data_IF_152897850434
#
_entry.id   IF_152897850434
#
_cell.length_a   1.000
_cell.length_b   1.000
_cell.length_c   1.000
_cell.angle_alpha   90.00
_cell.angle_beta   90.00
_cell.angle_gamma   90.00
#
_symmetry.space_group_name_H-M   'P 1'
#
loop_
_entity.id
_entity.type
_entity.pdbx_description
1 polymer ?
#
# COMPACT_ATOMS: atom_id res chain seq x y z
N UNK A 1 2.75 10.31 0.42
CA UNK A 1 2.68 9.63 1.76
C UNK A 1 3.67 10.75 2.82
N UNK A 2 2.71 11.79 3.32
CA UNK A 2 3.19 12.14 4.38
C UNK A 2 3.63 11.71 5.57
N UNK A 3 4.47 12.22 6.62
CA UNK A 3 5.85 11.93 7.35
C UNK A 3 4.29 11.38 8.37
N UNK A 4 3.51 11.78 8.79
CA UNK A 4 2.93 11.67 9.59
C UNK A 4 2.17 10.15 9.29
N UNK A 5 2.15 9.76 8.27
CA UNK A 5 1.07 8.51 7.73
C UNK A 5 2.14 7.47 7.53
N UNK A 6 3.47 8.00 7.31
CA UNK A 6 4.49 6.45 7.34
C UNK A 6 4.75 6.30 8.94
N UNK A 7 4.49 7.15 9.78
CA UNK A 7 5.08 7.04 11.33
C UNK A 7 4.02 5.91 12.01
N UNK A 8 2.82 6.27 11.14
CA UNK A 8 1.19 5.58 11.63
C UNK A 8 1.60 4.03 11.19
N UNK A 9 2.08 3.98 10.28
CA UNK A 9 2.64 2.44 8.93
C UNK A 9 3.19 1.56 10.21
N UNK A 10 4.54 2.81 10.29
CA UNK A 10 5.63 2.12 10.95
C UNK A 10 5.06 1.45 12.51
N UNK A 11 4.50 1.99 13.19
CA UNK A 11 4.08 1.83 14.68
C UNK A 11 3.27 0.61 14.17
N UNK A 12 2.22 0.31 13.76
CA UNK A 12 0.95 -0.57 12.69
C UNK A 12 1.99 -1.80 12.29
N UNK A 13 3.07 -1.81 12.08
CA UNK A 13 4.09 -2.70 11.62
C UNK A 13 4.77 -3.13 13.13
N UNK A 14 4.76 -2.55 14.08
CA UNK A 14 5.86 -3.05 15.42
C UNK A 14 6.79 -2.73 15.21
N UNK A 15 7.42 -1.97 14.15
CA UNK A 15 9.06 -1.18 14.19
C UNK A 15 9.03 -0.34 14.75
N UNK A 16 10.36 -0.64 15.28
CA UNK A 16 10.94 1.25 15.94
C UNK A 16 11.85 1.44 14.68
N UNK A 17 11.87 3.01 14.31
CA UNK A 17 12.55 3.44 13.81
C UNK A 17 13.96 3.09 13.22
N UNK A 18 14.65 2.64 13.92
CA UNK A 18 15.69 1.56 13.20
C UNK A 18 15.58 0.05 12.62
N UNK A 19 14.33 -0.79 12.93
CA UNK A 19 14.26 -1.79 12.19
C UNK A 19 13.40 -1.26 11.03
N UNK A 20 12.96 -0.34 11.30
CA UNK A 20 12.27 0.27 9.76
C UNK A 20 13.36 0.83 8.87
N UNK A 21 14.50 1.33 9.15
CA UNK A 21 15.48 1.72 8.49
C UNK A 21 16.25 0.18 8.04
N UNK A 22 16.42 -0.32 8.57
CA UNK A 22 17.05 -2.12 7.81
C UNK A 22 16.06 -2.41 6.79
N UNK A 23 14.92 -2.64 7.05
CA UNK A 23 13.81 -3.17 6.01
C UNK A 23 13.80 -2.42 4.72
N UNK A 24 13.98 -1.23 4.73
CA UNK A 24 13.73 -0.46 3.84
C UNK A 24 15.38 0.32 3.06
N UNK A 25 16.48 -0.84 3.58
CA UNK A 25 17.71 -0.38 3.27
C UNK A 25 17.57 1.37 2.91
N UNK A 26 17.46 2.07 3.87
CA UNK A 26 17.34 3.44 4.57
C UNK A 26 18.38 3.97 5.84
N UNK A 27 19.14 5.20 6.05
CA UNK A 27 19.51 5.34 7.01
C UNK A 27 18.58 5.69 8.03
N UNK A 28 18.84 5.44 9.18
CA UNK A 28 17.76 5.86 10.66
C UNK A 28 17.61 7.43 10.70
N UNK A 29 18.62 8.15 10.42
CA UNK A 29 18.41 9.79 9.71
C UNK A 29 17.24 9.98 8.67
N UNK A 30 17.57 9.17 7.75
CA UNK A 30 16.39 9.69 6.70
C UNK A 30 14.89 8.68 7.22
N UNK A 31 14.42 8.06 7.85
CA UNK A 31 13.87 7.34 8.94
C UNK A 31 12.77 8.28 9.48
N UNK A 32 13.86 8.94 10.49
CA UNK A 32 13.75 10.20 11.30
C UNK A 32 13.15 11.71 10.52
N UNK A 33 13.80 11.73 9.80
CA UNK A 33 13.21 13.08 8.25
C UNK A 33 12.01 12.89 7.56
N UNK A 34 12.07 11.70 7.52
CA UNK A 34 10.45 11.12 6.54
C UNK A 34 9.74 11.42 7.54
N UNK A 35 9.72 10.77 8.99
CA UNK A 35 8.42 11.00 10.01
C UNK A 35 8.38 12.35 10.42
N UNK A 36 9.19 12.86 10.42
CA UNK A 36 9.37 14.84 11.13
C UNK A 36 8.62 15.81 9.99
N UNK A 37 8.81 14.79 8.03
CA UNK A 37 8.32 15.52 7.01
C UNK A 37 9.24 16.55 6.66
N UNK A 38 10.64 16.99 7.19
CA UNK A 38 11.81 17.53 6.56
C UNK A 38 12.16 17.30 5.16
N UNK A 39 12.01 16.04 5.00
CA UNK A 39 12.09 15.10 3.71
C UNK A 39 11.37 14.34 3.21
N UNK A 40 10.92 14.41 1.89
CA UNK A 40 9.79 13.84 1.33
C UNK A 40 10.26 12.13 1.02
N UNK A 41 9.19 11.49 1.21
CA UNK A 41 9.43 9.50 1.48
C UNK A 41 9.43 9.43 -0.25
N UNK A 42 10.53 8.61 -0.55
CA UNK A 42 10.60 8.33 -2.19
C UNK A 42 9.69 7.46 -2.42
N UNK A 43 9.69 7.32 -3.38
CA UNK A 43 8.51 6.49 -4.29
C UNK A 43 8.51 4.64 -3.69
N UNK A 44 10.59 4.47 -3.88
CA UNK A 44 10.74 2.97 -3.37
C UNK A 44 9.94 2.99 -2.26
N UNK A 45 10.22 3.75 -1.04
CA UNK A 45 10.28 3.66 0.30
C UNK A 45 8.46 3.69 0.70
N UNK A 46 7.56 4.06 -0.33
CA UNK A 46 6.19 4.54 0.05
C UNK A 46 5.75 2.93 -0.33
N UNK A 47 6.24 2.54 -1.72
CA UNK A 47 6.26 1.60 -2.27
C UNK A 47 6.35 0.08 -0.96
N UNK A 48 7.19 0.16 -0.62
CA UNK A 48 7.64 -1.24 0.19
C UNK A 48 7.07 -0.86 1.73
N UNK A 49 6.85 0.52 2.12
CA UNK A 49 6.08 0.56 3.51
C UNK A 49 4.61 -0.48 3.10
N UNK A 50 3.88 0.62 2.40
CA UNK A 50 2.41 -0.22 1.99
C UNK A 50 2.61 -1.53 1.79
N UNK A 51 3.29 -1.99 0.60
CA UNK A 51 3.31 -3.78 0.47
C UNK A 51 3.72 -4.85 1.97
N UNK A 52 4.54 -3.98 3.00
CA UNK A 52 4.60 -4.73 4.18
C UNK A 52 3.53 -4.39 4.94
N UNK A 53 2.35 -3.63 4.84
CA UNK A 53 1.21 -3.21 5.31
C UNK A 53 0.56 -4.16 4.93
N UNK A 54 -0.01 -4.43 3.85
CA UNK A 54 -0.64 -5.34 3.27
C UNK A 54 -0.37 -6.34 3.01
N UNK A 55 0.89 -7.32 3.36
CA UNK A 55 0.76 -8.76 3.77
C UNK A 55 1.22 -8.40 5.21
N UNK A 56 0.96 -7.64 5.98
CA UNK A 56 0.44 -7.65 7.65
C UNK A 56 -1.52 -8.22 7.78
N UNK A 57 -2.00 -7.03 6.62
CA UNK A 57 -3.17 -6.87 7.07
C UNK A 57 -3.72 -8.33 5.98
N UNK A 58 -3.01 -9.18 5.29
CA UNK A 58 -3.65 -9.95 5.13
C UNK A 58 -4.55 -9.66 3.81
N UNK A 59 -3.74 -8.86 2.99
CA UNK A 59 -4.87 -8.33 1.63
C UNK A 59 -4.88 -9.82 0.74
N UNK A 60 -4.33 -10.36 0.98
CA UNK A 60 -4.76 -12.12 0.03
C UNK A 60 -6.00 -12.66 0.50
N UNK A 61 -6.46 -12.28 1.41
CA UNK A 61 -7.60 -13.11 1.88
C UNK A 61 -9.19 -12.04 1.65
N UNK A 62 -8.35 -10.80 0.70
CA UNK A 62 -9.53 -10.24 0.23
C UNK A 62 -10.51 -11.04 -0.90
N UNK A 63 -11.51 -11.18 -1.06
CA UNK A 63 -12.71 -11.50 -1.40
C UNK A 63 -12.49 -11.77 -3.10
N UNK A 64 -12.00 -10.92 -3.46
CA UNK A 64 -12.31 -10.31 -4.90
C UNK A 64 -11.04 -9.62 -5.63
N UNK A 65 -10.43 -9.53 -6.66
CA UNK A 65 -9.70 -9.13 -7.81
C UNK A 65 -9.44 -8.31 -8.05
N UNK A 66 -8.62 -7.20 -8.55
CA UNK A 66 -9.16 -5.88 -8.93
C UNK A 66 -9.53 -6.04 -10.39
N UNK A 67 -9.71 -6.46 -11.14
CA UNK A 67 -10.32 -6.86 -12.38
C UNK A 67 -12.05 -7.22 -12.36
N UNK A 68 -12.11 -7.99 -11.32
CA UNK A 68 -13.63 -8.38 -10.94
C UNK A 68 -14.38 -6.99 -10.38
N UNK A 69 -13.92 -6.61 -9.63
CA UNK A 69 -14.05 -5.12 -8.82
C UNK A 69 -14.40 -4.06 -9.92
N UNK A 70 -13.72 -4.17 -10.81
CA UNK A 70 -13.51 -2.98 -11.42
C UNK A 70 -13.62 -3.01 -12.84
N UNK A 71 -14.64 -4.98 -13.22
CA UNK A 71 -15.36 -5.01 -13.83
C UNK A 71 -14.56 -4.67 -15.58
N UNK A 72 -13.17 -5.40 -15.70
CA UNK A 72 -12.36 -4.89 -16.64
C UNK A 72 -13.04 -5.87 -17.70
N UNK A 73 -13.09 -5.39 -18.59
CA UNK A 73 -13.27 -6.12 -20.65
C UNK A 73 -12.00 -6.91 -20.29
N UNK A 74 -12.32 -8.06 -21.25
CA UNK A 74 -10.76 -8.91 -21.94
C UNK A 74 -9.93 -8.18 -22.47
N UNK A 75 -10.33 -7.20 -23.35
CA UNK A 75 -8.90 -6.91 -24.30
C UNK A 75 -8.55 -5.96 -23.11
N UNK A 76 -9.47 -4.69 -22.33
CA UNK A 76 -8.51 -4.75 -21.07
C UNK A 76 -7.26 -5.04 -20.31
N UNK A 77 -7.80 -6.44 -19.97
CA UNK A 77 -6.80 -7.39 -19.45
C UNK A 77 -5.72 -8.19 -19.63
N UNK A 78 -5.75 -8.11 -21.27
CA UNK A 78 -4.39 -8.57 -22.22
C UNK A 78 -3.42 -7.67 -22.15
N UNK A 79 -3.48 -6.87 -21.78
CA UNK A 79 -2.40 -6.17 -21.53
C UNK A 79 -2.21 -5.08 -20.35
N UNK A 80 -2.95 -5.72 -19.16
CA UNK A 80 -2.93 -5.47 -17.67
C UNK A 80 -1.37 -6.22 -17.03
N UNK A 81 -1.02 -5.67 -16.85
CA UNK A 81 0.42 -6.15 -15.68
C UNK A 81 -0.33 -6.99 -14.69
N UNK A 82 -1.38 -6.45 -13.93
CA UNK A 82 -2.03 -6.82 -12.99
C UNK A 82 -2.76 -8.29 -13.00
N UNK A 83 -2.74 -8.79 -14.24
CA UNK A 83 -3.52 -9.30 -14.61
C UNK A 83 -2.60 -10.68 -15.16
N UNK A 84 -1.71 -10.17 -15.72
CA UNK A 84 -0.42 -10.97 -16.45
C UNK A 84 0.34 -11.72 -15.06
N UNK A 85 0.44 -10.51 -14.70
CA UNK A 85 1.51 -11.42 -12.76
C UNK A 85 0.21 -11.74 -11.70
N UNK A 86 -0.72 -12.10 -11.84
CA UNK A 86 -1.92 -12.37 -11.31
C UNK A 86 -1.91 -11.72 -9.41
N UNK A 87 -1.68 -10.12 -10.01
CA UNK A 87 -1.58 -9.10 -8.98
C UNK A 87 -2.54 -8.44 -8.26
N UNK A 88 -3.95 -9.18 -8.45
CA UNK A 88 -5.20 -8.38 -8.57
C UNK A 88 -5.85 -7.94 -7.31
N UNK A 89 -5.06 -8.00 -5.97
CA UNK A 89 -5.07 -7.60 -4.76
C UNK A 89 -3.92 -6.40 -4.77
N UNK A 90 -3.08 -6.45 -5.44
CA UNK A 90 -1.61 -5.42 -5.17
C UNK A 90 -1.46 -4.90 -6.24
N UNK A 91 -2.66 -4.82 -7.07
CA UNK A 91 -2.55 -3.71 -8.42
C UNK A 91 -2.22 -2.42 -8.35
N UNK A 92 -2.39 -1.80 -7.23
CA UNK A 92 -1.57 -0.64 -6.68
C UNK A 92 0.10 -0.38 -6.90
N UNK A 93 0.61 -2.01 -6.37
CA UNK A 93 1.95 -2.23 -6.63
C UNK A 93 3.17 -1.93 -7.91
N UNK A 94 2.37 -2.88 -8.76
CA UNK A 94 2.77 -2.82 -10.44
C UNK A 94 2.83 -1.91 -10.85
N UNK A 95 3.28 -0.98 -11.78
CA UNK A 95 3.40 0.03 -12.70
C UNK A 95 2.23 -0.43 -14.25
N UNK A 96 2.40 0.26 -15.05
CA UNK A 96 1.81 0.14 -16.03
C UNK A 96 0.10 -0.55 -16.21
N UNK A 97 -0.95 -0.81 -15.03
CA UNK A 97 -1.84 -1.29 -14.76
C UNK A 97 -3.05 0.15 -16.12
N UNK A 98 -3.68 -1.23 -16.45
CA UNK A 98 -4.54 -0.30 -17.32
C UNK A 98 -5.82 0.00 -16.12
N UNK A 99 -5.65 1.36 -15.93
CA UNK A 99 -7.44 1.48 -14.95
C UNK A 99 -7.81 2.68 -15.95
N UNK A 100 -9.20 3.06 -15.50
CA UNK A 100 -9.62 3.75 -16.69
C UNK A 100 -9.29 3.85 -18.27
N UNK A 101 -9.02 2.53 -18.40
CA UNK A 101 -8.32 2.56 -20.04
C UNK A 101 -7.43 3.00 -20.77
N UNK A 102 -6.40 3.78 -19.36
CA UNK A 102 -5.06 4.08 -19.64
C UNK A 102 -3.99 3.86 -19.12
N UNK A 103 -3.46 3.16 -19.36
CA UNK A 103 -1.94 2.63 -18.52
C UNK A 103 -1.22 3.73 -17.84
N UNK A 104 -0.90 3.55 -16.34
CA UNK A 104 -0.10 3.84 -15.42
C UNK A 104 1.36 4.10 -15.36
N UNK A 105 1.82 4.97 -15.49
CA UNK A 105 3.18 4.58 -15.80
C UNK A 105 4.24 5.00 -14.65
N UNK A 106 3.76 5.94 -13.90
CA UNK A 106 4.28 6.49 -12.83
C UNK A 106 3.52 6.25 -11.63
N UNK A 107 4.13 5.88 -9.90
CA UNK A 107 4.06 5.87 -9.48
C UNK A 107 2.67 7.31 -8.68
N UNK A 108 3.50 8.50 -8.81
CA UNK A 108 2.69 9.56 -8.75
C UNK A 108 1.30 9.60 -9.43
N UNK A 109 1.17 9.09 -10.96
CA UNK A 109 -0.02 8.94 -11.27
C UNK A 109 -1.02 8.11 -10.59
N UNK A 110 -0.52 6.88 -10.28
CA UNK A 110 -1.06 5.48 -9.90
C UNK A 110 -1.71 6.14 -8.58
N UNK A 111 -0.85 6.34 -7.29
CA UNK A 111 -1.43 7.14 -6.24
C UNK A 111 -2.66 7.94 -6.38
N UNK A 112 -2.56 9.01 -7.11
CA UNK A 112 -3.81 9.74 -7.48
C UNK A 112 -4.85 9.10 -7.85
N UNK A 113 -5.24 8.15 -8.69
CA UNK A 113 -6.11 7.07 -8.90
C UNK A 113 -6.49 5.74 -7.74
N UNK A 114 -5.25 5.33 -7.50
CA UNK A 114 -5.56 4.23 -6.67
C UNK A 114 -6.24 4.52 -4.86
N UNK A 115 -5.38 5.86 -4.55
CA UNK A 115 -6.17 6.61 -3.03
C UNK A 115 -7.72 6.79 -3.22
N UNK A 116 -8.34 6.78 -4.25
CA UNK A 116 -9.74 7.02 -4.61
C UNK A 116 -10.25 5.50 -5.45
N UNK A 117 -9.26 4.50 -4.99
CA UNK A 117 -9.72 3.47 -5.49
C UNK A 117 -10.39 2.67 -4.23
N UNK A 118 -11.35 1.77 -4.66
CA UNK A 118 -12.02 0.37 -3.70
C UNK A 118 -11.55 -0.03 -3.51
N UNK A 119 -10.59 -0.94 -4.26
CA UNK A 119 -9.25 -1.82 -4.12
C UNK A 119 -8.09 -1.53 -3.41
N UNK A 120 -7.67 -0.29 -3.19
CA UNK A 120 -6.62 0.02 -2.73
C UNK A 120 -7.50 0.74 -0.97
N UNK A 121 -8.75 0.83 -1.17
CA UNK A 121 -9.46 1.87 0.07
C UNK A 121 -9.48 1.00 0.94
N UNK A 122 -9.88 -0.20 0.40
CA UNK A 122 -9.94 -1.96 1.70
C UNK A 122 -8.53 -2.03 2.35
N UNK A 123 -7.68 -1.48 1.80
CA UNK A 123 -6.12 -2.07 2.33
C UNK A 123 -5.95 -1.11 3.38
N UNK A 124 -6.29 0.27 3.32
CA UNK A 124 -5.88 1.15 4.21
C UNK A 124 -7.29 1.93 4.94
N UNK A 125 -8.28 1.28 4.80
CA UNK A 125 -9.39 1.20 6.00
C UNK A 125 -9.23 0.67 6.90
N UNK A 126 -8.03 0.04 7.51
CA UNK A 126 -7.94 -0.94 8.38
C UNK A 126 -6.95 -0.14 9.16
N UNK A 127 -6.18 0.74 8.58
CA UNK A 127 -5.24 1.79 8.76
C UNK A 127 -5.95 3.28 9.04
N UNK A 128 -6.63 3.82 8.06
CA UNK A 128 -7.45 4.79 8.05
C UNK A 128 -8.28 5.33 9.58
N UNK A 129 -8.62 3.92 9.91
CA UNK A 129 -9.98 4.07 11.51
C UNK A 129 -8.75 4.45 12.92
N UNK A 130 -8.08 4.50 12.69
CA UNK A 130 -7.56 4.75 14.22
C UNK A 130 -6.87 6.13 13.79
N UNK A 131 -7.18 7.24 14.28
CA UNK A 131 -6.53 8.20 14.37
C UNK A 131 -7.05 8.02 16.22
N UNK A 132 -5.74 7.32 16.96
CA UNK A 132 -6.01 7.69 18.53
C UNK A 132 -6.40 6.12 19.07
N UNK A 133 -5.63 5.19 18.71
CA UNK A 133 -4.84 3.85 19.47
C UNK A 133 -6.22 3.66 20.46
N UNK A 134 -6.71 2.45 20.19
CA UNK A 134 -7.08 1.16 20.56
C UNK A 134 -6.67 -0.18 19.52
N UNK A 135 -5.64 -0.99 20.39
CA UNK A 135 -5.47 -2.13 19.61
C UNK A 135 -6.57 -3.38 20.09
N UNK A 136 -7.01 -3.97 18.99
CA UNK A 136 -8.14 -4.80 19.20
C UNK A 136 -7.19 -5.68 19.19
N UNK A 137 -7.20 -6.46 20.65
CA UNK A 137 -6.34 -7.63 20.88
C UNK A 137 -7.11 -8.68 20.59
N UNK A 138 -6.90 -9.58 19.07
CA UNK A 138 -7.38 -10.91 18.85
C UNK A 138 -7.59 -11.62 20.12
N UNK A 139 -9.10 -12.19 19.84
CA UNK A 139 -9.10 -13.27 20.80
C UNK A 139 -8.55 -14.24 20.66
N UNK A 140 -7.76 -15.05 21.05
CA UNK A 140 -7.26 -16.33 21.17
C UNK A 140 -8.33 -17.27 21.54
N UNK A 141 -9.31 -18.27 20.52
CA UNK A 141 -9.72 -18.92 21.01
C UNK A 141 -9.06 -20.20 21.39
N UNK A 142 -9.22 -20.63 22.08
CA UNK A 142 -8.42 -21.77 22.70
C UNK A 142 -9.97 -23.06 22.16
#
# INVERSE_FOLDING_TARGET
MKGKDFCSIRKNLGKTQKQMSEILGVSLKAIQSFEQGWRRIPAQAERQTLFLLAMKMGSRKQASPCWEIRRCSREMLKNCPAWEFKTGHLCWFVNGTICQGKPKGSWSEKMVLCRKCVVFASLVKHWSLTPGGRTVQGRRRK
#
